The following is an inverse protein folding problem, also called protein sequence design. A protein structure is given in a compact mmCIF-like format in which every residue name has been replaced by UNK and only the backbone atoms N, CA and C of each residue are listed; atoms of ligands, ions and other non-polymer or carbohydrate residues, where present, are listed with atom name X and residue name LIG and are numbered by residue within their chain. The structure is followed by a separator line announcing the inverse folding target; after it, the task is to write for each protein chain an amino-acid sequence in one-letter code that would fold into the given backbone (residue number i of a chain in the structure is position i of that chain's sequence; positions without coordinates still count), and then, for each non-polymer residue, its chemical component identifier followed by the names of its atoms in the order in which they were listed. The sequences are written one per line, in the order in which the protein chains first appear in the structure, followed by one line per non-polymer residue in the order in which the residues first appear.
data_IF_303178461364
#
_entry.id   IF_303178461364
#
_cell.length_a   1.000
_cell.length_b   1.000
_cell.length_c   1.000
_cell.angle_alpha   90.00
_cell.angle_beta   90.00
_cell.angle_gamma   90.00
#
_symmetry.space_group_name_H-M   'P 1'
#
loop_
_entity.id
_entity.type
_entity.pdbx_description
1 polymer ?
#
# COMPACT_ATOMS: atom_id res chain seq x y z
N UNK A 1 11.22 10.59 6.21
CA UNK A 1 12.01 10.32 6.03
C UNK A 1 13.07 10.17 4.65
N UNK A 2 14.60 10.29 4.47
CA UNK A 2 15.10 10.24 3.82
C UNK A 2 14.84 8.63 3.26
N UNK A 3 15.49 8.28 2.16
CA UNK A 3 16.28 6.66 1.63
C UNK A 3 17.62 6.15 2.61
N UNK A 4 17.88 5.35 2.93
CA UNK A 4 19.09 4.82 3.25
C UNK A 4 19.23 4.58 2.11
N UNK A 5 20.75 3.98 1.75
CA UNK A 5 21.67 3.63 0.77
C UNK A 5 21.02 2.03 0.79
N UNK A 6 20.70 1.69 1.48
CA UNK A 6 20.07 0.06 1.48
C UNK A 6 18.74 0.26 0.61
N UNK A 7 18.23 1.18 0.51
CA UNK A 7 16.40 1.58 0.33
C UNK A 7 16.32 2.05 -0.89
N UNK A 8 17.34 2.62 -1.17
CA UNK A 8 17.35 3.43 -2.02
C UNK A 8 16.48 2.75 -3.66
N UNK A 9 17.26 1.97 -4.42
CA UNK A 9 17.07 1.12 -5.33
C UNK A 9 16.24 -0.23 -4.78
N UNK A 10 15.88 -0.46 -3.74
CA UNK A 10 15.08 -2.03 -3.39
C UNK A 10 13.63 -1.75 -3.78
N UNK A 11 13.24 -2.72 -3.73
CA UNK A 11 11.32 -2.66 -4.54
C UNK A 11 10.83 -2.18 -3.10
N UNK A 12 9.87 -1.62 -4.04
CA UNK A 12 8.41 -1.06 -3.18
C UNK A 12 7.28 -1.84 -3.19
N UNK A 13 6.67 -2.18 -2.27
CA UNK A 13 5.03 -2.91 -2.12
C UNK A 13 4.35 -1.95 -1.95
N UNK A 14 3.12 -1.64 -2.10
CA UNK A 14 2.00 -0.68 -1.64
C UNK A 14 0.90 -1.73 -1.96
N UNK A 15 0.44 -1.63 -0.83
CA UNK A 15 -0.82 -2.49 -0.61
C UNK A 15 -2.03 -1.45 0.25
N UNK A 16 -3.13 -0.89 -0.79
CA UNK A 16 -4.10 -0.29 -0.89
C UNK A 16 -5.61 -0.52 -0.34
N UNK A 17 -6.26 -0.48 0.64
CA UNK A 17 -7.48 -0.88 0.77
C UNK A 17 -8.42 0.59 0.35
N UNK A 18 -9.10 0.30 -0.48
CA UNK A 18 -9.99 1.75 -1.00
C UNK A 18 -11.19 2.11 -0.63
N UNK A 19 -11.29 1.14 0.33
CA UNK A 19 -12.69 1.04 1.20
C UNK A 19 -12.60 1.99 2.72
N UNK A 20 -11.12 1.71 2.71
CA UNK A 20 -10.74 2.61 4.28
C UNK A 20 -10.31 4.14 3.69
N UNK A 21 -9.42 4.06 2.86
CA UNK A 21 -9.00 4.82 1.95
C UNK A 21 -9.51 4.78 0.65
N UNK A 22 -11.35 5.78 0.49
CA UNK A 22 -11.21 5.87 -1.17
C UNK A 22 -10.52 7.15 -1.78
N UNK A 23 -10.34 6.44 -2.77
CA UNK A 23 -9.96 8.36 -4.07
C UNK A 23 -11.24 8.99 -3.61
N UNK A 24 -10.93 10.71 -3.55
CA UNK A 24 -11.57 11.48 -3.26
C UNK A 24 -12.32 11.74 -4.68
N UNK A 25 -13.39 12.05 -4.47
CA UNK A 25 -14.54 12.22 -5.77
C UNK A 25 -13.97 12.75 -6.89
N UNK A 26 -13.61 14.12 -6.94
CA UNK A 26 -12.87 14.90 -8.04
C UNK A 26 -11.41 14.64 -8.04
N UNK A 27 -10.99 13.68 -7.83
CA UNK A 27 -10.00 12.76 -7.57
C UNK A 27 -9.41 12.12 -9.51
N UNK A 28 -8.58 12.34 -9.84
CA UNK A 28 -8.50 11.80 -11.36
C UNK A 28 -7.55 10.46 -10.34
N UNK A 29 -8.38 9.02 -10.72
CA UNK A 29 -7.24 7.32 -10.57
C UNK A 29 -5.98 7.70 -11.19
N UNK A 30 -6.00 7.70 -11.78
CA UNK A 30 -4.49 7.42 -13.03
C UNK A 30 -3.58 8.32 -12.79
N UNK A 31 -4.19 9.51 -11.71
CA UNK A 31 -2.98 9.84 -11.20
C UNK A 31 -2.55 9.49 -9.83
N UNK A 32 -2.65 8.76 -9.23
CA UNK A 32 -2.41 7.83 -8.09
C UNK A 32 -1.13 7.56 -7.96
N UNK A 33 -0.84 6.49 -9.24
CA UNK A 33 0.37 5.80 -9.60
C UNK A 33 1.73 6.73 -9.82
N UNK A 34 1.31 7.93 -10.11
CA UNK A 34 2.78 9.06 -10.72
C UNK A 34 2.55 9.52 -9.40
N UNK A 35 1.77 10.23 -8.50
CA UNK A 35 1.77 10.91 -7.16
C UNK A 35 2.49 9.91 -6.05
N UNK A 36 2.24 8.33 -5.96
CA UNK A 36 3.07 7.53 -4.77
C UNK A 36 4.87 7.20 -5.52
N UNK A 37 4.60 6.94 -7.17
CA UNK A 37 6.14 7.53 -7.29
C UNK A 37 6.94 8.64 -7.27
N UNK A 38 6.20 9.88 -7.99
CA UNK A 38 6.66 10.89 -6.59
C UNK A 38 7.16 11.24 -5.59
N UNK A 39 6.13 10.66 -4.66
CA UNK A 39 6.68 11.12 -3.24
C UNK A 39 7.45 10.28 -2.91
N UNK A 40 8.27 8.89 -3.57
CA UNK A 40 8.66 8.13 -2.95
C UNK A 40 10.81 8.43 -3.62
N UNK A 41 10.37 9.16 -4.81
CA UNK A 41 11.72 9.80 -5.35
C UNK A 41 11.37 11.11 -4.56
N UNK A 42 11.36 12.09 -4.37
CA UNK A 42 11.37 12.95 -3.30
C UNK A 42 11.98 12.92 -2.24
N UNK A 43 12.01 11.55 -1.89
CA UNK A 43 12.45 10.54 -0.82
C UNK A 43 13.45 10.33 -0.94
N UNK A 44 14.07 9.98 -2.06
CA UNK A 44 15.30 9.12 -2.70
C UNK A 44 15.31 7.82 -2.79
N UNK A 45 13.82 7.71 -2.92
CA UNK A 45 13.42 6.02 -3.62
C UNK A 45 13.57 5.81 -4.82
N UNK A 46 14.02 5.20 -5.71
CA UNK A 46 13.98 5.14 -6.97
C UNK A 46 13.78 3.74 -7.37
N UNK A 47 13.62 2.86 -6.71
CA UNK A 47 13.20 1.37 -7.09
C UNK A 47 12.02 0.73 -6.97
N UNK A 48 11.92 -0.07 -8.32
CA UNK A 48 10.46 -0.76 -8.83
C UNK A 48 9.34 -0.50 -7.69
N UNK A 49 8.61 -0.03 -8.54
CA UNK A 49 7.47 0.06 -7.33
C UNK A 49 5.93 -0.90 -8.27
N UNK A 50 5.15 -1.53 -7.00
CA UNK A 50 4.33 -2.44 -7.14
C UNK A 50 3.31 -2.13 -6.19
N UNK A 51 1.86 -1.96 -7.11
CA UNK A 51 0.89 -1.02 -6.26
C UNK A 51 -0.30 -2.18 -6.57
N UNK A 52 -0.99 -2.54 -5.19
CA UNK A 52 -2.33 -3.32 -5.95
C UNK A 52 -3.10 -2.66 -5.02
N UNK A 53 -4.64 -2.25 -5.39
CA UNK A 53 -5.41 -1.36 -4.64
C UNK A 53 -6.63 -2.95 -4.34
N UNK A 54 -7.41 -3.20 -3.34
CA UNK A 54 -7.91 -3.61 -2.82
C UNK A 54 -9.60 -3.16 -2.75
N UNK A 55 -10.18 -3.91 -3.16
CA UNK A 55 -11.86 -2.75 -3.04
C UNK A 55 -12.76 -3.83 -3.99
N UNK A 56 -14.49 -3.70 -3.48
CA UNK A 56 -15.76 -4.70 -4.29
C UNK A 56 -15.39 -3.40 -5.60
N UNK A 57 -15.50 -4.61 -6.94
CA UNK A 57 -15.10 -3.64 -7.96
C UNK A 57 -16.64 -3.63 -8.29
N UNK A 58 -17.66 -4.13 -7.96
CA UNK A 58 -18.88 -3.98 -8.38
C UNK A 58 -19.74 -2.96 -7.74
N UNK A 59 -19.06 -1.56 -6.67
CA UNK A 59 -19.33 -0.99 -5.62
C UNK A 59 -18.00 0.18 -5.98
N UNK A 60 -17.39 -0.15 -6.90
CA UNK A 60 -16.67 1.11 -7.36
C UNK A 60 -16.33 1.56 -8.40
N UNK A 61 -16.29 2.72 -8.57
CA UNK A 61 -16.88 2.90 -10.28
C UNK A 61 -15.92 2.78 -11.39
N UNK A 62 -16.51 2.64 -12.18
CA UNK A 62 -15.62 2.13 -13.60
C UNK A 62 -14.45 2.79 -13.44
N UNK A 63 -14.72 4.24 -13.98
CA UNK A 63 -13.52 5.38 -14.59
C UNK A 63 -12.45 4.65 -13.42
N UNK A 64 -12.84 4.94 -12.18
CA UNK A 64 -12.20 4.88 -11.26
C UNK A 64 -11.20 3.66 -11.44
N UNK A 65 -11.65 2.23 -12.02
CA UNK A 65 -11.09 1.21 -12.08
C UNK A 65 -10.27 0.97 -13.44
N UNK A 66 -10.96 2.19 -14.29
CA UNK A 66 -10.16 2.17 -15.80
C UNK A 66 -8.91 3.02 -15.30
N UNK A 67 -8.76 3.89 -14.55
CA UNK A 67 -7.72 5.05 -14.67
C UNK A 67 -6.91 4.13 -13.71
N UNK A 68 -6.69 3.44 -12.47
CA UNK A 68 -6.24 2.41 -11.95
C UNK A 68 -5.31 1.86 -12.65
N UNK A 69 -6.28 0.82 -13.56
CA UNK A 69 -5.62 -0.26 -14.60
C UNK A 69 -4.38 0.19 -15.81
N UNK A 70 -4.90 1.43 -16.10
CA UNK A 70 -4.12 2.19 -17.34
C UNK A 70 -3.18 2.45 -17.03
N UNK A 71 -2.74 2.88 -15.55
CA UNK A 71 -1.43 3.08 -15.20
C UNK A 71 -0.99 2.03 -14.65
N UNK A 72 -1.42 1.04 -14.47
CA UNK A 72 -0.40 -0.43 -14.22
C UNK A 72 -1.03 -1.18 -12.82
N UNK A 73 -1.72 0.09 -12.24
CA UNK A 73 -2.30 -0.16 -10.86
C UNK A 73 -3.49 -1.44 -10.46
N UNK A 74 -3.16 -2.78 -10.00
CA UNK A 74 -3.32 -3.75 -10.05
C UNK A 74 -4.85 -3.54 -9.34
N UNK A 75 -5.71 -4.39 -9.27
CA UNK A 75 -7.29 -3.87 -8.85
C UNK A 75 -7.49 -5.72 -8.47
N UNK A 76 -7.71 -5.92 -6.77
CA UNK A 76 -7.99 -6.95 -6.56
C UNK A 76 -9.14 -7.21 -6.41
N UNK A 77 -10.33 -7.42 -6.71
CA UNK A 77 -11.80 -7.33 -6.45
C UNK A 77 -11.96 -8.25 -5.27
N UNK A 78 -11.79 -7.80 -4.41
CA UNK A 78 -12.56 -8.48 -3.18
C UNK A 78 -13.64 -7.96 -1.99
N UNK A 79 -14.36 -8.82 -1.56
CA UNK A 79 -15.59 -8.24 -0.88
C UNK A 79 -15.26 -7.23 0.36
N UNK A 80 -16.12 -6.42 1.48
CA UNK A 80 -15.26 -5.00 2.01
C UNK A 80 -14.82 -5.78 2.80
N UNK A 81 -15.70 -6.76 3.26
CA UNK A 81 -15.68 -7.57 4.90
C UNK A 81 -14.31 -8.90 4.75
N UNK A 82 -13.25 -8.81 3.52
CA UNK A 82 -12.03 -9.80 3.72
C UNK A 82 -11.31 -8.99 3.25
N UNK A 83 -10.84 -7.36 2.74
CA UNK A 83 -10.47 -6.50 2.05
C UNK A 83 -8.98 -6.79 3.09
N UNK A 84 -8.92 -6.66 4.32
CA UNK A 84 -7.61 -6.94 5.11
C UNK A 84 -6.80 -8.27 5.25
N UNK A 85 -7.38 -8.63 4.97
CA UNK A 85 -7.09 -10.32 5.09
C UNK A 85 -6.35 -10.43 4.12
N UNK A 86 -7.27 -10.44 2.57
CA UNK A 86 -6.60 -10.76 1.82
C UNK A 86 -5.56 -9.85 1.23
N UNK A 87 -5.44 -8.48 2.11
CA UNK A 87 -3.83 -7.96 1.88
C UNK A 87 -3.18 -8.64 2.79
N UNK A 88 -3.11 -8.90 3.81
CA UNK A 88 -2.56 -9.32 4.73
C UNK A 88 -1.75 -10.56 4.17
N UNK A 89 -2.51 -11.68 3.75
CA UNK A 89 -2.06 -12.77 2.94
C UNK A 89 -1.08 -12.44 1.57
N UNK A 90 -1.44 -11.50 0.68
CA UNK A 90 -0.60 -11.44 -0.23
C UNK A 90 0.52 -10.40 -0.10
N UNK A 91 0.95 -9.85 1.27
CA UNK A 91 1.85 -9.29 2.18
C UNK A 91 2.76 -10.67 2.24
N UNK A 92 2.17 -11.52 3.37
CA UNK A 92 2.72 -12.69 3.57
C UNK A 92 3.58 -13.32 2.11
N UNK A 93 2.67 -13.68 1.42
CA UNK A 93 3.40 -14.18 -0.16
C UNK A 93 4.43 -13.42 -1.02
N UNK A 94 4.56 -12.22 -0.84
CA UNK A 94 5.14 -11.28 -1.46
C UNK A 94 6.33 -11.20 -0.93
N UNK A 95 6.27 -11.14 0.49
CA UNK A 95 7.57 -11.27 1.65
C UNK A 95 8.37 -12.50 1.13
N UNK A 96 7.64 -14.01 1.04
CA UNK A 96 8.05 -14.95 0.76
C UNK A 96 9.39 -15.06 -0.31
N UNK A 97 8.94 -13.88 -1.59
CA UNK A 97 9.70 -13.81 -2.46
C UNK A 97 10.25 -12.61 -3.14
N UNK A 98 10.41 -11.84 -1.69
CA UNK A 98 11.10 -10.47 -1.63
C UNK A 98 11.80 -10.28 -0.11
N UNK A 99 12.83 -10.96 0.06
CA UNK A 99 13.49 -10.96 1.44
C UNK A 99 13.92 -9.52 1.62
N UNK A 100 14.22 -8.77 2.69
CA UNK A 100 14.85 -7.12 2.86
C UNK A 100 16.23 -7.44 2.09
N UNK A 101 17.13 -6.11 1.90
CA UNK A 101 15.98 -4.55 2.08
C UNK A 101 14.96 -4.65 0.92
N UNK A 102 13.71 -4.24 1.59
CA UNK A 102 12.73 -3.65 0.88
C UNK A 102 11.65 -2.39 1.30
N UNK A 103 11.22 -1.88 0.62
CA UNK A 103 10.27 -1.09 1.35
C UNK A 103 8.83 -1.70 0.98
N UNK A 104 8.10 -1.44 2.08
CA UNK A 104 6.74 -2.09 2.23
C UNK A 104 6.06 -0.82 2.29
N UNK A 105 4.41 -0.36 2.06
CA UNK A 105 3.71 0.71 2.20
C UNK A 105 2.72 0.20 2.68
N UNK A 106 1.14 0.75 3.66
CA UNK A 106 0.36 0.27 3.84
C UNK A 106 -0.53 1.12 3.94
N UNK A 107 -1.91 1.17 2.86
CA UNK A 107 -2.80 2.62 3.16
C UNK A 107 -3.59 2.08 3.45
N UNK A 108 -4.21 2.51 4.86
CA UNK A 108 -5.59 1.84 5.35
C UNK A 108 -5.48 2.84 6.46
N UNK A 109 -6.66 3.01 7.11
CA UNK A 109 -7.21 3.73 8.40
C UNK A 109 -6.98 2.56 9.54
N UNK A 110 -7.27 1.68 9.16
CA UNK A 110 -7.32 0.77 10.41
C UNK A 110 -6.12 -0.19 10.09
N UNK A 111 -5.29 -0.36 10.38
CA UNK A 111 -3.78 -0.87 10.81
C UNK A 111 -4.24 -1.98 12.00
N UNK A 112 -5.29 -1.53 12.69
CA UNK A 112 -4.75 -2.32 14.25
C UNK A 112 -5.98 -3.72 13.69
N UNK A 113 -5.50 -4.69 14.54
CA UNK A 113 -5.58 -5.77 14.57
C UNK A 113 -5.17 -6.87 13.32
N UNK A 114 -5.03 -7.13 12.24
CA UNK A 114 -4.81 -7.64 10.95
C UNK A 114 -3.53 -7.82 11.06
N UNK A 115 -3.11 -6.36 11.56
CA UNK A 115 -1.65 -6.11 10.69
C UNK A 115 -0.65 -5.88 11.83
N UNK A 116 -1.09 -5.47 12.86
CA UNK A 116 -0.26 -4.80 14.10
C UNK A 116 1.18 -6.08 14.14
N UNK A 117 0.44 -6.61 14.90
CA UNK A 117 1.85 -7.78 15.43
C UNK A 117 2.91 -7.94 14.40
N UNK A 118 2.22 -8.49 13.30
CA UNK A 118 2.89 -8.55 11.88
C UNK A 118 4.04 -7.60 12.18
N UNK A 119 3.31 -6.62 11.80
CA UNK A 119 4.20 -5.28 11.34
C UNK A 119 5.41 -4.88 12.56
N UNK A 120 4.71 -5.17 13.44
CA UNK A 120 5.82 -4.60 14.84
C UNK A 120 6.84 -5.83 14.36
N UNK A 121 6.79 -7.10 14.44
CA UNK A 121 7.54 -8.10 14.15
C UNK A 121 8.35 -8.00 13.39
N UNK A 122 8.06 -7.17 12.09
CA UNK A 122 8.95 -7.05 10.94
C UNK A 122 9.77 -5.41 11.15
N UNK A 123 9.21 -4.68 11.84
CA UNK A 123 9.81 -3.51 12.48
C UNK A 123 11.20 -3.48 13.32
N UNK A 124 10.78 -4.92 14.31
CA UNK A 124 11.57 -5.07 15.04
C UNK A 124 12.82 -5.89 14.78
N UNK A 125 12.43 -6.94 13.64
CA UNK A 125 13.29 -8.65 13.24
C UNK A 125 13.92 -8.73 11.74
N UNK A 126 13.43 -7.37 11.54
CA UNK A 126 13.52 -7.54 9.68
C UNK A 126 14.18 -6.06 9.60
N UNK A 127 14.96 -6.04 8.32
CA UNK A 127 15.48 -4.63 7.23
C UNK A 127 14.26 -4.07 6.44
N UNK A 128 12.95 -4.31 7.06
CA UNK A 128 11.91 -4.15 5.87
C UNK A 128 11.79 -2.74 6.02
N UNK A 129 11.62 -1.68 5.60
CA UNK A 129 11.39 -0.06 5.48
C UNK A 129 9.75 0.00 5.56
N UNK A 130 9.24 0.52 6.72
CA UNK A 130 7.62 0.15 6.42
C UNK A 130 6.97 1.81 6.43
N UNK A 131 6.35 1.91 5.59
CA UNK A 131 5.54 3.14 5.50
C UNK A 131 3.66 2.86 5.55
N UNK A 132 3.33 3.56 6.37
CA UNK A 132 1.72 3.83 6.46
C UNK A 132 1.19 5.06 6.21
N UNK A 133 0.21 5.28 5.75
CA UNK A 133 -0.71 6.22 5.19
C UNK A 133 -2.48 5.71 5.29
N UNK A 134 -2.73 6.78 5.75
CA UNK A 134 -4.47 6.87 6.04
C UNK A 134 -5.10 8.18 5.85
N UNK A 135 -6.42 8.01 5.18
CA UNK A 135 -7.48 9.00 5.13
C UNK A 135 -7.48 9.87 6.46
N UNK A 136 -7.73 9.23 7.59
CA UNK A 136 -7.71 10.05 9.15
C UNK A 136 -7.21 9.16 10.07
N UNK A 137 -6.59 10.08 10.79
CA UNK A 137 -5.22 9.47 11.92
C UNK A 137 -5.82 8.97 12.57
N UNK A 138 -5.61 7.63 12.90
CA UNK A 138 -5.90 6.68 13.40
C UNK A 138 -5.57 7.15 14.99
N UNK A 139 -7.21 7.44 15.62
CA UNK A 139 -6.88 6.73 17.20
C UNK A 139 -6.37 6.38 17.77
N UNK A 140 -4.62 6.43 18.17
CA UNK A 140 -4.16 6.15 19.37
C UNK A 140 -4.84 6.18 20.61
N UNK A 141 -5.66 4.93 20.79
CA UNK A 141 -6.04 4.31 22.38
C UNK A 141 -4.80 3.89 22.91
N UNK A 142 -4.03 4.81 23.91
CA UNK A 142 -3.19 4.20 24.80
C UNK A 142 -3.82 4.10 26.02
#
# INVERSE_FOLDING_TARGET
MQAKAEYATAKIAVWWDMKDCPIPEDYDASLIRQSLEGAFMERGYSGPVSITAYGDQTKTPGYILEGLSYTGVSVANTRSESIKYVMHRDMVEWRGQNPPPATMMIISDEVQGVFDWDLLRLQQRTLYNLFLAYSVEPLLHI
#
